data_IF_962946950724
#
_entry.id   IF_962946950724
#
_cell.length_a   1.000
_cell.length_b   1.000
_cell.length_c   1.000
_cell.angle_alpha   90.00
_cell.angle_beta   90.00
_cell.angle_gamma   90.00
#
_symmetry.space_group_name_H-M   'P 1'
#
loop_
_entity.id
_entity.type
_entity.pdbx_description
1 polymer ?
#
# COMPACT_ATOMS: atom_id res chain seq x y z
N UNK A 1 -15.96 14.09 17.96
CA UNK A 1 -16.53 13.19 16.71
C UNK A 1 -17.22 14.00 15.96
N UNK A 2 -17.73 15.35 16.18
CA UNK A 2 -18.13 16.20 15.06
C UNK A 2 -17.72 17.38 14.50
N UNK A 3 -16.02 17.29 14.87
CA UNK A 3 -14.96 17.79 14.07
C UNK A 3 -14.54 16.88 12.73
N UNK A 4 -14.54 15.68 13.21
CA UNK A 4 -14.22 14.75 12.09
C UNK A 4 -15.39 14.62 11.24
N UNK A 5 -16.23 14.57 11.36
CA UNK A 5 -17.27 14.61 10.66
C UNK A 5 -17.40 15.47 9.28
N UNK A 6 -17.41 17.15 10.61
CA UNK A 6 -17.16 18.12 9.44
C UNK A 6 -16.17 18.62 8.40
N UNK A 7 -15.39 17.41 8.61
CA UNK A 7 -13.79 17.90 7.93
C UNK A 7 -14.25 16.99 6.89
N UNK A 8 -14.70 15.74 7.16
CA UNK A 8 -15.04 15.03 6.04
C UNK A 8 -16.36 15.25 5.12
N UNK A 9 -17.44 15.70 5.61
CA UNK A 9 -18.47 16.32 4.62
C UNK A 9 -18.80 17.71 4.01
N UNK A 10 -18.08 18.59 4.59
CA UNK A 10 -18.14 19.44 3.92
C UNK A 10 -16.19 19.97 3.57
N UNK A 11 -15.25 19.49 3.61
CA UNK A 11 -13.34 19.81 3.45
C UNK A 11 -13.39 19.40 2.23
N UNK A 12 -13.63 17.85 1.85
CA UNK A 12 -13.81 16.57 0.79
C UNK A 12 -14.62 16.50 -0.30
N UNK A 13 -14.37 16.47 -0.96
CA UNK A 13 -15.36 16.02 -2.68
C UNK A 13 -15.33 14.05 -2.30
N UNK A 14 -16.48 14.36 -2.16
CA UNK A 14 -17.03 12.77 -2.13
C UNK A 14 -16.90 11.91 -3.00
N UNK A 15 -16.84 12.78 -4.27
CA UNK A 15 -16.91 11.88 -5.20
C UNK A 15 -15.27 10.89 -5.34
N UNK A 16 -14.49 12.36 -5.43
CA UNK A 16 -12.68 11.54 -4.95
C UNK A 16 -12.43 10.55 -4.14
N UNK A 17 -13.39 10.58 -3.10
CA UNK A 17 -12.95 9.58 -1.95
C UNK A 17 -13.38 8.27 -2.60
N UNK A 18 -14.85 7.99 -3.01
CA UNK A 18 -15.42 7.31 -3.57
C UNK A 18 -14.22 6.45 -4.34
N UNK A 19 -14.02 7.34 -5.64
CA UNK A 19 -12.74 7.02 -6.58
C UNK A 19 -11.52 6.44 -5.94
N UNK A 20 -11.06 6.70 -4.87
CA UNK A 20 -9.98 6.79 -4.37
C UNK A 20 -10.28 5.12 -3.16
N UNK A 21 -11.57 4.79 -2.68
CA UNK A 21 -11.76 3.55 -2.62
C UNK A 21 -12.06 2.95 -3.34
N UNK A 22 -12.55 2.79 -4.59
CA UNK A 22 -12.60 1.94 -5.69
C UNK A 22 -11.55 1.37 -6.35
N UNK A 23 -10.58 2.44 -6.46
CA UNK A 23 -9.51 1.96 -6.61
C UNK A 23 -8.58 1.53 -5.75
N UNK A 24 -8.66 1.51 -4.46
CA UNK A 24 -8.00 0.85 -3.50
C UNK A 24 -8.36 -0.43 -3.57
N UNK A 25 -9.54 -0.90 -3.49
CA UNK A 25 -10.30 -2.05 -3.88
C UNK A 25 -10.33 -3.41 -4.92
N UNK A 26 -9.87 -2.80 -6.35
CA UNK A 26 -9.94 -3.18 -6.85
C UNK A 26 -8.39 -3.49 -7.34
N UNK A 27 -7.23 -2.81 -6.77
CA UNK A 27 -5.92 -2.98 -6.85
C UNK A 27 -5.77 -4.16 -5.62
N UNK A 28 -6.52 -3.79 -4.46
CA UNK A 28 -6.28 -5.13 -3.54
C UNK A 28 -6.84 -6.80 -4.26
N UNK A 29 -7.58 -6.32 -4.65
CA UNK A 29 -8.66 -7.71 -5.18
C UNK A 29 -7.99 -8.36 -7.15
N UNK A 30 -7.34 -7.46 -8.02
CA UNK A 30 -6.20 -7.79 -8.84
C UNK A 30 -4.97 -8.41 -8.09
N UNK A 31 -4.42 -7.53 -6.98
CA UNK A 31 -2.78 -7.91 -6.57
C UNK A 31 -3.05 -9.78 -5.98
N UNK A 32 -4.45 -9.61 -4.82
CA UNK A 32 -4.49 -10.83 -4.47
C UNK A 32 -4.45 -12.25 -5.39
N UNK A 33 -5.56 -12.09 -6.47
CA UNK A 33 -4.66 -12.96 -7.65
C UNK A 33 -3.88 -13.02 -8.69
N UNK A 34 -3.08 -12.00 -8.50
CA UNK A 34 -1.63 -12.00 -9.33
C UNK A 34 -0.74 -12.98 -8.04
N UNK A 35 -0.52 -12.28 -7.00
CA UNK A 35 0.07 -13.42 -5.61
C UNK A 35 -0.03 -14.83 -5.69
N UNK A 36 -1.69 -15.24 -5.97
CA UNK A 36 -1.91 -16.33 -5.78
C UNK A 36 -1.34 -17.37 -6.89
N UNK A 37 -1.17 -16.94 -8.19
CA UNK A 37 -0.11 -17.13 -9.47
C UNK A 37 1.47 -17.16 -9.36
N UNK A 38 1.58 -16.00 -8.53
CA UNK A 38 3.07 -16.16 -8.00
C UNK A 38 3.50 -17.23 -6.91
N UNK A 39 2.54 -17.59 -6.08
CA UNK A 39 2.80 -18.69 -5.22
C UNK A 39 2.89 -20.41 -6.22
N UNK A 40 2.21 -20.76 -7.66
CA UNK A 40 1.83 -21.89 -8.05
C UNK A 40 3.13 -21.66 -9.15
N UNK A 41 3.79 -20.69 -9.54
CA UNK A 41 4.27 -20.64 -10.69
C UNK A 41 5.77 -21.36 -10.81
N UNK A 42 6.70 -21.64 -11.74
CA UNK A 42 7.76 -21.64 -11.76
C UNK A 42 8.79 -20.35 -11.35
N UNK A 43 9.79 -20.88 -11.12
CA UNK A 43 11.09 -19.50 -10.81
C UNK A 43 10.65 -18.12 -11.32
N UNK A 44 10.90 -18.39 -12.73
CA UNK A 44 10.90 -17.43 -13.69
C UNK A 44 9.85 -16.95 -14.14
N UNK A 45 8.76 -17.44 -13.70
CA UNK A 45 6.90 -16.72 -13.49
C UNK A 45 6.90 -16.24 -12.60
N UNK A 46 7.19 -16.74 -11.69
CA UNK A 46 7.28 -16.44 -9.76
C UNK A 46 7.57 -14.97 -10.10
N UNK A 47 8.83 -14.76 -10.43
CA UNK A 47 9.24 -13.43 -10.49
C UNK A 47 8.44 -12.57 -10.58
N UNK A 48 8.44 -12.70 -12.36
CA UNK A 48 7.25 -12.18 -12.86
C UNK A 48 5.92 -11.63 -12.35
N UNK A 49 5.43 -12.38 -11.59
CA UNK A 49 3.98 -12.25 -10.99
C UNK A 49 4.18 -11.83 -9.61
N UNK A 50 5.55 -12.10 -8.81
CA UNK A 50 5.77 -10.98 -7.91
C UNK A 50 5.99 -9.36 -8.26
N UNK A 51 7.10 -9.48 -8.97
CA UNK A 51 6.61 -7.79 -9.83
C UNK A 51 5.44 -7.08 -10.10
N UNK A 52 4.58 -8.02 -11.12
CA UNK A 52 3.48 -7.39 -11.46
C UNK A 52 2.59 -7.10 -10.11
N UNK A 53 2.27 -8.07 -9.14
CA UNK A 53 1.70 -7.95 -7.83
C UNK A 53 2.37 -6.44 -6.87
N UNK A 54 3.86 -6.47 -7.08
CA UNK A 54 4.52 -5.04 -6.32
C UNK A 54 3.72 -3.93 -6.89
N UNK A 55 4.01 -3.57 -8.42
CA UNK A 55 3.29 -2.18 -8.99
C UNK A 55 2.23 -2.41 -9.36
N UNK A 56 1.05 -3.39 -9.11
CA UNK A 56 -0.50 -3.20 -8.97
C UNK A 56 -0.67 -2.50 -7.13
N UNK A 57 -0.19 -3.30 -6.44
CA UNK A 57 -0.31 -3.07 -5.04
C UNK A 57 0.01 -1.61 -4.79
N UNK A 58 1.72 -1.61 -4.95
CA UNK A 58 1.91 0.09 -4.71
C UNK A 58 1.41 1.21 -5.57
N UNK A 59 1.08 0.64 -6.77
CA UNK A 59 0.37 2.03 -7.83
C UNK A 59 -0.90 1.92 -6.83
N UNK A 60 -1.71 1.13 -6.85
CA UNK A 60 -2.95 1.53 -6.52
C UNK A 60 -2.71 1.90 -4.88
N UNK A 61 -2.22 1.85 -4.23
CA UNK A 61 -2.01 2.64 -2.80
C UNK A 61 -1.30 3.73 -3.07
N UNK A 62 -0.80 3.76 -4.15
CA UNK A 62 -0.26 5.64 -4.08
C UNK A 62 -2.04 6.39 -4.99
N UNK A 63 -1.83 5.76 -5.82
CA UNK A 63 -3.32 6.23 -6.29
C UNK A 63 -4.50 6.66 -5.49
N UNK A 64 -4.49 5.46 -4.57
CA UNK A 64 -5.43 5.54 -3.48
C UNK A 64 -5.36 6.76 -2.61
N UNK A 65 -3.98 7.08 -1.99
CA UNK A 65 -3.44 7.91 -1.41
C UNK A 65 -3.41 9.37 -1.90
N UNK A 66 -3.25 9.40 -3.50
CA UNK A 66 -2.76 11.17 -4.06
C UNK A 66 -4.25 11.51 -4.16
N UNK A 67 -5.38 10.50 -5.09
CA UNK A 67 -6.50 10.77 -4.67
C UNK A 67 -7.12 11.01 -3.74
N UNK A 68 -7.28 10.57 -2.74
CA UNK A 68 -7.43 11.24 -1.55
C UNK A 68 -6.90 12.69 -0.94
N UNK A 69 -6.05 12.86 -0.85
CA UNK A 69 -5.25 13.95 -0.96
C UNK A 69 -5.89 15.25 -1.87
N UNK A 70 -5.91 14.66 -2.99
CA UNK A 70 -7.22 15.61 -4.09
C UNK A 70 -8.33 16.25 -3.80
N UNK A 71 -8.78 14.85 -3.31
CA UNK A 71 -10.23 15.24 -2.19
C UNK A 71 -10.59 16.07 -1.57
N UNK A 72 -9.39 16.47 -0.56
CA UNK A 72 -9.23 17.63 0.39
C UNK A 72 -9.32 18.96 -0.31
N UNK A 73 -10.05 19.71 -0.13
CA UNK A 73 -10.12 21.53 -0.95
C UNK A 73 -9.81 22.50 0.33
N UNK A 74 -8.46 22.77 0.50
CA UNK A 74 -8.44 23.84 1.38
C UNK A 74 -8.53 24.82 0.71
N UNK A 75 -8.88 25.93 1.43
CA UNK A 75 -8.92 27.66 1.03
C UNK A 75 -8.00 27.71 0.58
N UNK A 76 -6.19 27.55 0.13
CA UNK A 76 -5.25 27.88 -0.68
C UNK A 76 -4.92 26.94 -1.73
N UNK A 77 -4.54 27.38 -2.93
CA UNK A 77 -3.98 26.69 -3.74
C UNK A 77 -2.91 25.82 -3.44
N UNK A 78 -2.82 24.59 -3.89
CA UNK A 78 -2.21 23.43 -3.40
C UNK A 78 -1.60 22.67 -4.76
N UNK A 79 -0.29 23.11 -4.84
CA UNK A 79 0.36 22.35 -6.03
C UNK A 79 0.95 20.69 -5.50
N UNK A 80 1.33 20.42 -6.59
CA UNK A 80 2.50 18.48 -6.39
C UNK A 80 3.98 19.21 -6.97
N UNK A 81 4.95 18.58 -6.08
CA UNK A 81 6.50 18.49 -7.14
C UNK A 81 6.36 16.99 -7.89
N UNK A 82 6.40 17.66 -9.09
CA UNK A 82 6.24 16.17 -9.80
C UNK A 82 7.31 14.86 -9.32
N UNK A 83 8.61 15.67 -9.14
CA UNK A 83 9.67 14.40 -9.32
C UNK A 83 9.33 13.80 -8.05
N UNK A 84 9.23 14.20 -6.69
CA UNK A 84 8.85 13.75 -5.87
C UNK A 84 7.68 12.83 -5.53
N UNK A 85 6.95 13.32 -6.61
CA UNK A 85 5.34 12.29 -6.73
C UNK A 85 5.97 11.29 -7.35
N UNK A 86 6.29 11.66 -8.54
CA UNK A 86 7.05 10.35 -9.11
C UNK A 86 8.14 8.96 -8.16
N UNK A 87 9.10 10.02 -7.10
CA UNK A 87 10.12 8.75 -6.57
C UNK A 87 8.95 8.30 -5.55
N UNK A 88 7.57 8.96 -5.04
CA UNK A 88 7.22 8.17 -3.86
C UNK A 88 6.45 6.77 -4.70
N UNK A 89 5.92 6.91 -5.65
CA UNK A 89 5.48 5.59 -6.25
C UNK A 89 6.79 4.81 -6.97
N UNK A 90 7.59 5.06 -7.00
CA UNK A 90 8.56 4.07 -7.14
C UNK A 90 9.00 3.57 -5.82
N UNK A 91 8.67 4.31 -4.27
CA UNK A 91 9.22 3.65 -3.35
C UNK A 91 8.02 2.61 -3.09
N UNK A 92 6.89 2.74 -3.13
CA UNK A 92 5.78 2.19 -3.35
C UNK A 92 6.26 0.69 -3.86
N UNK A 93 6.23 0.66 -5.53
CA UNK A 93 6.48 -0.03 -6.00
C UNK A 93 7.53 -0.99 -5.73
N UNK A 94 8.73 -0.81 -5.50
CA UNK A 94 9.58 -1.15 -4.47
C UNK A 94 9.62 -1.83 -3.43
N UNK A 95 8.98 -1.33 -2.32
CA UNK A 95 8.65 -1.56 -1.10
C UNK A 95 7.62 -3.04 -1.23
N UNK A 96 6.84 -3.16 -2.20
CA UNK A 96 5.72 -4.02 -2.54
C UNK A 96 6.18 -5.35 -3.13
N UNK A 97 7.14 -4.84 -3.65
CA UNK A 97 7.48 -5.84 -5.11
C UNK A 97 9.04 -6.75 -3.99
N UNK A 98 9.43 -6.32 -2.99
CA UNK A 98 10.39 -6.61 -2.18
C UNK A 98 9.93 -7.20 -0.99
N UNK A 99 8.58 -6.96 -0.41
CA UNK A 99 7.82 -6.75 0.67
C UNK A 99 7.23 -8.60 0.47
N UNK A 100 6.83 -9.05 -1.01
CA UNK A 100 5.89 -10.06 -1.25
C UNK A 100 7.17 -11.09 -2.10
N UNK A 101 8.34 -10.69 -2.54
CA UNK A 101 9.16 -11.42 -2.93
C UNK A 101 9.93 -12.33 -1.44
N UNK A 102 10.18 -11.19 -0.41
CA UNK A 102 10.58 -12.14 0.97
C UNK A 102 9.64 -13.16 1.28
N UNK A 103 8.54 -12.55 1.46
CA UNK A 103 7.69 -13.58 1.93
C UNK A 103 6.95 -14.86 1.16
N UNK A 104 7.61 -14.74 -0.08
CA UNK A 104 7.28 -15.63 -1.29
C UNK A 104 8.82 -16.83 -1.85
N UNK A 105 9.87 -16.13 -1.75
CA UNK A 105 11.04 -16.74 -2.08
C UNK A 105 11.36 -16.82 -0.99
N UNK A 106 11.95 -16.35 -0.28
CA UNK A 106 12.81 -16.44 1.35
C UNK A 106 12.23 -17.12 2.21
N UNK A 107 11.82 -18.29 2.10
CA UNK A 107 11.47 -19.26 3.18
C UNK A 107 9.98 -19.06 2.94
N UNK A 108 9.38 -19.63 2.29
CA UNK A 108 8.14 -19.65 2.20
C UNK A 108 7.35 -20.29 2.81
N UNK A 109 7.26 -20.77 3.77
CA UNK A 109 6.96 -22.10 5.18
C UNK A 109 7.49 -21.03 6.21
N UNK A 110 8.39 -20.25 6.48
CA UNK A 110 8.70 -19.29 7.84
C UNK A 110 7.22 -18.38 7.92
N UNK A 111 7.21 -18.27 9.22
CA UNK A 111 6.16 -17.33 9.85
C UNK A 111 7.15 -15.78 9.80
N UNK A 112 8.41 -15.87 10.21
CA UNK A 112 9.58 -14.65 10.35
C UNK A 112 9.42 -14.29 8.59
N UNK A 113 9.75 -14.76 7.60
CA UNK A 113 9.75 -14.20 5.99
C UNK A 113 8.39 -12.99 5.95
N UNK A 114 7.44 -13.52 6.19
CA UNK A 114 5.98 -13.69 6.07
C UNK A 114 5.97 -12.10 7.26
N UNK A 115 6.26 -12.06 8.61
CA UNK A 115 6.28 -10.66 9.14
C UNK A 115 7.13 -9.83 8.23
N UNK A 116 8.60 -10.39 7.62
CA UNK A 116 9.59 -9.67 7.60
C UNK A 116 8.86 -8.60 6.52
N UNK A 117 8.34 -9.40 5.39
CA UNK A 117 8.14 -8.90 4.13
C UNK A 117 7.11 -8.23 4.84
N UNK A 118 6.44 -8.09 5.51
CA UNK A 118 4.81 -7.48 5.85
C UNK A 118 5.56 -5.96 6.26
N UNK A 119 6.62 -5.97 7.33
CA UNK A 119 7.06 -4.81 7.59
C UNK A 119 7.77 -3.97 6.40
N UNK A 120 8.82 -4.80 5.99
CA UNK A 120 8.97 -3.64 4.33
C UNK A 120 8.30 -3.16 3.55
N UNK A 121 7.06 -3.85 3.50
CA UNK A 121 5.70 -3.57 2.79
C UNK A 121 5.29 -1.67 3.64
N UNK A 122 4.88 -1.91 5.14
CA UNK A 122 4.57 -0.92 5.49
C UNK A 122 5.36 -0.01 5.65
N UNK A 123 6.28 -0.06 5.95
CA UNK A 123 7.76 0.99 5.98
C UNK A 123 7.81 1.73 4.86
N UNK A 124 8.02 0.91 4.03
CA UNK A 124 7.59 1.11 2.50
C UNK A 124 6.70 1.71 1.75
N UNK A 125 5.12 1.78 2.30
CA UNK A 125 4.15 2.42 2.54
C UNK A 125 4.45 3.97 3.12
N UNK A 126 4.83 3.69 4.44
CA UNK A 126 4.87 5.02 5.37
C UNK A 126 6.14 6.08 4.79
N UNK A 127 7.44 4.94 3.69
CA UNK A 127 8.22 6.24 3.11
C UNK A 127 7.35 6.73 2.06
N UNK A 128 6.93 5.72 1.02
CA UNK A 128 5.59 6.61 0.16
C UNK A 128 4.97 7.34 0.59
N UNK A 129 4.66 7.66 1.53
CA UNK A 129 3.47 8.76 2.04
C UNK A 129 4.13 10.01 2.72
N UNK A 130 5.37 9.68 3.56
CA UNK A 130 6.29 10.98 3.25
C UNK A 130 6.81 11.26 2.87
N UNK A 131 6.94 10.85 1.68
CA UNK A 131 7.60 10.95 0.31
C UNK A 131 6.48 12.16 -0.33
N UNK A 132 5.22 11.52 -0.61
CA UNK A 132 4.27 12.23 -1.07
C UNK A 132 3.68 13.35 -0.53
N UNK A 133 3.97 13.43 0.71
CA UNK A 133 3.40 14.41 1.90
C UNK A 133 4.67 15.15 1.46
N UNK A 134 6.07 15.48 1.58
CA UNK A 134 7.01 16.19 1.25
C UNK A 134 7.02 17.19 -0.44
N UNK A 135 5.73 16.50 -1.27
CA UNK A 135 5.84 17.03 -2.63
C UNK A 135 4.17 18.21 -2.99
N UNK A 136 4.07 18.18 -1.58
CA UNK A 136 3.46 19.11 -1.61
C UNK A 136 4.02 20.45 -1.37
N UNK A 137 2.69 21.80 -2.28
CA UNK A 137 3.50 22.78 -2.51
C UNK A 137 2.39 24.15 -2.27
N UNK A 138 2.24 24.58 -0.96
CA UNK A 138 1.05 25.30 -0.39
C UNK A 138 2.06 26.90 -0.15
N UNK A 139 1.54 27.85 0.02
CA UNK A 139 1.85 29.09 0.37
C UNK A 139 1.48 29.32 2.01
N UNK A 140 2.51 28.67 2.73
CA UNK A 140 2.86 28.07 4.07
C UNK A 140 4.09 27.25 4.82
N UNK A 141 4.26 27.31 5.76
CA UNK A 141 5.32 26.39 6.70
C UNK A 141 4.52 25.26 7.01
N UNK A 142 4.59 23.67 6.28
CA UNK A 142 4.54 22.73 6.72
C UNK A 142 5.43 21.99 7.90
N UNK A 143 4.39 22.06 9.38
CA UNK A 143 4.74 21.60 10.31
C UNK A 143 4.60 20.25 10.57
N UNK A 144 5.87 19.55 11.08
CA UNK A 144 5.60 17.68 11.35
C UNK A 144 5.06 18.12 13.22
N UNK A 145 3.78 17.10 13.78
CA UNK A 145 4.18 16.65 14.79
C UNK A 145 4.77 15.46 14.84
N UNK A 146 5.96 15.22 15.26
CA UNK A 146 6.59 13.66 15.31
C UNK A 146 6.18 12.30 16.19
N UNK A 147 5.47 12.76 17.29
CA UNK A 147 4.73 11.57 17.95
C UNK A 147 3.47 11.18 16.75
N UNK A 148 2.97 11.89 16.08
CA UNK A 148 1.41 11.34 15.07
C UNK A 148 3.01 10.74 13.68
N UNK A 149 3.46 10.86 13.32
CA UNK A 149 4.42 10.83 12.59
C UNK A 149 5.10 9.39 12.81
N UNK A 150 5.46 8.94 14.37
CA UNK A 150 6.04 7.76 14.92
C UNK A 150 4.81 6.98 15.08
N UNK A 151 3.88 7.32 15.57
CA UNK A 151 2.53 6.41 15.37
C UNK A 151 2.04 6.14 13.73
N UNK A 152 2.37 6.85 13.25
CA UNK A 152 1.87 6.11 11.47
C UNK A 152 2.67 5.01 10.98
N UNK A 153 3.93 5.33 11.16
CA UNK A 153 5.10 3.94 10.75
C UNK A 153 4.82 3.07 11.26
N UNK A 154 4.57 2.85 12.91
CA UNK A 154 4.57 2.05 13.23
C UNK A 154 3.27 1.41 13.35
N UNK A 155 2.30 2.00 13.17
CA UNK A 155 0.93 1.35 12.52
C UNK A 155 1.05 0.80 11.40
N UNK A 156 1.74 1.55 10.51
CA UNK A 156 2.06 0.92 9.20
C UNK A 156 3.10 -0.50 9.08
N UNK A 157 3.69 -0.57 9.66
CA UNK A 157 4.45 -1.50 9.82
C UNK A 157 3.64 -2.65 10.81
N UNK A 158 2.79 -2.01 11.37
CA UNK A 158 2.09 -3.99 12.07
C UNK A 158 0.99 -4.30 10.86
N UNK A 159 0.25 -3.03 10.41
CA UNK A 159 -0.93 -3.54 9.33
C UNK A 159 -0.54 -4.15 8.37
N UNK A 160 0.94 -3.59 7.98
CA UNK A 160 1.55 -4.77 6.81
C UNK A 160 2.67 -5.74 7.20
N UNK A 161 3.01 -6.60 8.62
CA UNK A 161 2.64 -7.40 8.91
C UNK A 161 1.55 -8.42 9.31
N UNK A 162 0.77 -7.84 9.42
CA UNK A 162 -0.91 -8.60 9.12
C UNK A 162 -1.30 -8.98 8.05
N UNK A 163 -1.54 -8.07 7.42
CA UNK A 163 -1.80 -8.04 6.03
C UNK A 163 -1.27 -8.91 5.43
N UNK A 164 0.19 -9.29 5.20
CA UNK A 164 1.51 -10.36 4.40
C UNK A 164 0.80 -11.54 4.83
N UNK A 165 0.82 -11.63 6.36
CA UNK A 165 0.29 -12.83 7.37
C UNK A 165 -0.74 -13.55 6.50
N UNK A 166 -1.94 -12.90 6.73
CA UNK A 166 -3.45 -13.03 5.87
C UNK A 166 -3.60 -13.26 4.51
N UNK A 167 -2.76 -12.76 3.94
CA UNK A 167 -2.75 -12.73 2.43
C UNK A 167 -2.14 -14.62 2.21
N UNK A 168 -0.99 -14.64 2.93
CA UNK A 168 -0.16 -15.86 2.83
C UNK A 168 -0.88 -16.76 3.30
N UNK A 169 -1.39 -16.72 4.53
CA UNK A 169 -2.32 -17.89 4.85
C UNK A 169 -3.62 -18.32 4.12
N UNK A 170 -4.33 -17.23 3.45
CA UNK A 170 -5.44 -17.25 2.63
C UNK A 170 -4.55 -18.19 1.63
N UNK A 171 -4.07 -17.93 0.66
CA UNK A 171 -3.26 -18.55 0.17
C UNK A 171 -2.95 -20.16 0.13
N UNK A 172 -2.69 -20.19 1.37
CA UNK A 172 -2.03 -21.99 1.99
C UNK A 172 -3.27 -22.64 2.31
N UNK A 173 -5.33 -22.25 2.63
CA UNK A 173 -5.47 -22.70 3.03
C UNK A 173 -6.15 -23.26 1.56
N UNK A 174 -6.61 -22.02 0.42
CA UNK A 174 -7.02 -22.40 -0.59
C UNK A 174 -6.15 -23.80 -1.23
N UNK A 175 -4.75 -23.43 -1.51
CA UNK A 175 -4.25 -24.50 -1.93
C UNK A 175 -4.19 -25.82 -1.23
N UNK A 176 -4.57 -25.93 -0.75
CA UNK A 176 -4.85 -27.12 0.35
C UNK A 176 -6.58 -27.66 0.10
N UNK A 177 -7.61 -26.62 -0.29
CA UNK A 177 -8.55 -27.48 -0.60
C UNK A 177 -8.79 -27.49 -2.10
N UNK A 178 -7.94 -26.59 -3.08
CA UNK A 178 -7.87 -27.82 -4.08
C UNK A 178 -7.23 -28.51 -4.19
N UNK A 179 -5.84 -28.57 -3.63
CA UNK A 179 -5.78 -30.63 -3.47
C UNK A 179 -6.03 -31.53 -2.73
N UNK A 180 -7.24 -31.26 -2.19
CA UNK A 180 -8.25 -32.54 -1.57
C UNK A 180 -9.16 -32.54 -2.71
N UNK A 181 -9.37 -31.84 -3.65
CA UNK A 181 -10.47 -32.21 -4.44
C UNK A 181 -9.95 -32.67 -5.85
N UNK A 182 -9.18 -32.96 -6.22
CA UNK A 182 -8.22 -34.09 -7.01
C UNK A 182 -7.07 -35.49 -6.40
#
# INVERSE_FOLDING_TARGET
MYRIYDCLANQHDIVLVIIALLIGLAGIHTAFNMYARACIGRLRQKVAWLFLTGVVTGGSIWATHFIAMLSYDPVVPVGYEPVLTAVSLLIAIAATTAGFAIASVIGPNLLLSRIVGGLVVGLGISAMHFTGMSAIRVPGVISWHMDIVIGAILMGAVFGMISLWLARSAQTERQKLLGKAN
#
